data_IF_356182953552
#
_entry.id   IF_356182953552
#
_cell.length_a   1.000
_cell.length_b   1.000
_cell.length_c   1.000
_cell.angle_alpha   90.00
_cell.angle_beta   90.00
_cell.angle_gamma   90.00
#
_symmetry.space_group_name_H-M   'P 1'
#
loop_
_entity.id
_entity.type
_entity.pdbx_description
1 polymer ?
#
# COMPACT_ATOMS: atom_id res chain seq x y z
N UNK A 1 -7.15 6.46 16.48
CA UNK A 1 -8.54 5.79 17.10
C UNK A 1 -8.86 7.18 18.44
N UNK A 2 -8.17 7.08 19.75
CA UNK A 2 -8.46 8.22 20.25
C UNK A 2 -8.18 9.22 19.94
N UNK A 3 -7.00 9.74 19.52
CA UNK A 3 -6.60 11.04 19.00
C UNK A 3 -8.01 11.62 17.70
N UNK A 4 -7.82 10.79 17.06
CA UNK A 4 -9.01 11.36 15.75
C UNK A 4 -10.66 11.17 16.21
N UNK A 5 -11.16 10.52 17.51
CA UNK A 5 -12.44 10.86 17.88
C UNK A 5 -12.26 12.04 18.41
N UNK A 6 -10.96 12.15 19.87
CA UNK A 6 -10.90 13.71 20.29
C UNK A 6 -11.16 14.75 19.70
N UNK A 7 -10.18 14.53 18.80
CA UNK A 7 -10.46 16.10 18.03
C UNK A 7 -11.13 16.25 17.08
N UNK A 8 -12.15 15.16 16.38
CA UNK A 8 -13.47 15.53 16.36
C UNK A 8 -14.45 16.12 17.48
N UNK A 9 -14.56 15.23 18.91
CA UNK A 9 -15.16 16.01 19.45
C UNK A 9 -15.04 17.12 19.82
N UNK A 10 -13.63 17.88 19.83
CA UNK A 10 -13.32 19.28 20.17
C UNK A 10 -13.38 19.99 19.06
N UNK A 11 -13.52 19.87 17.78
CA UNK A 11 -13.60 20.35 16.51
C UNK A 11 -15.48 20.72 16.79
N UNK A 12 -16.36 19.88 16.96
CA UNK A 12 -17.73 19.75 17.37
C UNK A 12 -17.96 20.95 18.31
N UNK A 13 -17.46 20.55 19.21
CA UNK A 13 -17.70 22.14 20.58
C UNK A 13 -16.87 23.25 20.30
N UNK A 14 -16.53 23.35 19.84
CA UNK A 14 -15.85 24.80 18.74
C UNK A 14 -16.76 25.31 17.99
N UNK A 15 -17.61 24.91 16.79
CA UNK A 15 -18.33 25.04 16.46
C UNK A 15 -19.63 25.21 16.57
N UNK A 16 -20.20 24.53 18.24
CA UNK A 16 -21.65 24.91 18.86
C UNK A 16 -21.01 26.09 19.03
N UNK A 17 -19.72 26.54 20.14
CA UNK A 17 -19.41 27.46 20.77
C UNK A 17 -19.50 28.47 19.47
N UNK A 18 -19.26 28.90 18.26
CA UNK A 18 -19.14 29.72 18.02
C UNK A 18 -20.54 29.84 16.58
N UNK A 19 -21.75 28.74 17.47
CA UNK A 19 -23.01 28.96 16.56
C UNK A 19 -23.15 28.53 15.27
N UNK A 20 -21.92 28.07 14.60
CA UNK A 20 -21.99 27.46 13.47
C UNK A 20 -22.83 26.43 13.48
N UNK A 21 -23.41 26.15 12.58
CA UNK A 21 -24.42 25.18 12.27
C UNK A 21 -23.94 23.65 11.91
N UNK A 22 -23.77 22.32 12.51
CA UNK A 22 -23.47 21.35 12.62
C UNK A 22 -23.67 21.11 10.72
N UNK A 23 -22.83 19.74 10.52
CA UNK A 23 -23.34 19.03 9.25
C UNK A 23 -24.48 18.11 8.89
N UNK A 24 -25.44 18.48 8.26
CA UNK A 24 -26.82 17.43 8.50
C UNK A 24 -26.12 16.17 8.64
N UNK A 25 -25.34 15.97 7.73
CA UNK A 25 -24.48 14.42 7.28
C UNK A 25 -23.67 13.88 8.59
N UNK A 26 -24.11 12.72 9.01
CA UNK A 26 -23.15 11.89 10.75
C UNK A 26 -21.86 12.20 9.15
N UNK A 27 -20.88 12.47 9.94
CA UNK A 27 -19.31 12.06 9.66
C UNK A 27 -19.45 10.31 9.80
N UNK A 28 -18.41 10.10 8.36
CA UNK A 28 -17.84 8.78 8.46
C UNK A 28 -17.29 8.70 9.53
N UNK A 29 -17.51 7.37 9.89
CA UNK A 29 -16.61 7.28 11.19
C UNK A 29 -15.42 6.01 11.14
N UNK A 30 -14.09 6.92 10.92
CA UNK A 30 -13.22 5.94 10.19
C UNK A 30 -12.54 4.61 11.09
N UNK A 31 -13.37 5.15 12.48
CA UNK A 31 -12.69 3.95 13.48
C UNK A 31 -13.87 2.43 12.82
N UNK A 32 -14.34 2.83 12.29
CA UNK A 32 -15.39 1.20 11.41
C UNK A 32 -14.26 0.34 10.69
N UNK A 33 -13.27 1.24 10.04
CA UNK A 33 -12.40 0.32 9.24
C UNK A 33 -11.27 -0.06 10.30
N UNK A 34 -12.02 -1.45 10.58
CA UNK A 34 -11.25 -2.18 11.32
C UNK A 34 -12.07 -3.85 11.71
N UNK A 35 -11.21 -5.24 11.23
CA UNK A 35 -12.10 -6.29 11.35
C UNK A 35 -12.35 -6.36 12.57
N UNK A 36 -13.58 -7.28 12.40
CA UNK A 36 -15.22 -7.67 13.19
C UNK A 36 -16.12 -6.66 13.10
N UNK A 37 -15.53 -5.17 12.58
CA UNK A 37 -16.93 -4.54 12.36
C UNK A 37 -18.28 -5.23 11.84
N UNK A 38 -19.13 -4.30 11.57
CA UNK A 38 -20.31 -4.56 10.84
C UNK A 38 -19.90 -3.96 9.01
N UNK A 39 -19.54 -3.32 9.55
CA UNK A 39 -18.68 -2.32 8.21
C UNK A 39 -18.07 -3.04 7.38
N UNK A 40 -16.92 -3.88 7.61
CA UNK A 40 -15.77 -4.24 7.21
C UNK A 40 -16.52 -5.71 6.90
N UNK A 41 -17.46 -6.48 7.88
CA UNK A 41 -18.37 -7.47 6.65
C UNK A 41 -19.31 -7.10 6.09
N UNK A 42 -19.87 -6.35 5.88
CA UNK A 42 -20.73 -5.47 4.10
C UNK A 42 -20.11 -5.23 3.48
N UNK A 43 -18.51 -4.47 3.25
CA UNK A 43 -17.80 -4.25 2.87
C UNK A 43 -17.30 -5.67 1.71
N UNK A 44 -16.90 -6.27 2.91
CA UNK A 44 -16.23 -7.40 2.36
C UNK A 44 -17.11 -8.40 1.11
N UNK A 45 -18.04 -8.55 1.82
CA UNK A 45 -19.46 -8.92 0.51
C UNK A 45 -19.81 -8.33 -0.36
N UNK A 46 -20.01 -6.92 -0.16
CA UNK A 46 -20.06 -5.71 -1.83
C UNK A 46 -18.78 -6.04 -2.62
N UNK A 47 -17.62 -6.28 -1.53
CA UNK A 47 -16.11 -6.57 -2.91
C UNK A 47 -16.22 -7.96 -3.15
N UNK A 48 -16.63 -8.72 -2.76
CA UNK A 48 -16.77 -10.18 -3.00
C UNK A 48 -17.49 -10.10 -4.60
N UNK A 49 -18.96 -9.42 -4.28
CA UNK A 49 -19.89 -9.38 -5.24
C UNK A 49 -19.61 -8.72 -6.44
N UNK A 50 -18.73 -7.12 -6.17
CA UNK A 50 -18.60 -6.40 -7.50
C UNK A 50 -17.18 -7.30 -8.37
N UNK A 51 -16.44 -8.13 -7.55
CA UNK A 51 -15.38 -8.61 -8.49
C UNK A 51 -15.62 -9.79 -8.96
N UNK A 52 -16.81 -10.60 -8.62
CA UNK A 52 -17.61 -11.61 -9.42
C UNK A 52 -18.59 -10.92 -10.74
N UNK A 53 -19.04 -9.66 -10.64
CA UNK A 53 -19.26 -9.12 -11.41
C UNK A 53 -18.88 -8.56 -12.53
N UNK A 54 -17.77 -8.08 -12.41
CA UNK A 54 -16.33 -7.33 -13.61
C UNK A 54 -16.16 -8.53 -14.11
N UNK A 55 -15.81 -9.56 -13.30
CA UNK A 55 -14.96 -11.16 -14.02
C UNK A 55 -16.45 -10.98 -14.94
N UNK A 56 -17.67 -11.22 -14.95
CA UNK A 56 -18.63 -11.74 -15.39
C UNK A 56 -18.84 -10.74 -16.76
N UNK A 57 -18.68 -9.50 -16.24
CA UNK A 57 -19.40 -8.52 -17.43
C UNK A 57 -17.88 -7.59 -18.13
N UNK A 58 -16.78 -7.68 -17.62
CA UNK A 58 -15.21 -6.59 -18.07
C UNK A 58 -14.75 -7.60 -18.98
N UNK A 59 -14.63 -8.19 -20.22
CA UNK A 59 -13.49 -8.96 -21.09
C UNK A 59 -12.03 -8.37 -20.51
N UNK A 60 -11.78 -7.81 -19.78
CA UNK A 60 -10.39 -7.58 -19.34
C UNK A 60 -9.98 -8.17 -17.98
N UNK A 61 -11.27 -8.09 -16.83
CA UNK A 61 -10.74 -9.14 -16.35
C UNK A 61 -11.27 -10.35 -16.12
N UNK A 62 -11.83 -10.82 -16.94
CA UNK A 62 -11.63 -12.21 -17.52
C UNK A 62 -9.88 -12.90 -17.85
N UNK A 63 -9.47 -11.83 -18.29
CA UNK A 63 -7.84 -12.32 -18.54
C UNK A 63 -6.57 -12.66 -17.35
N UNK A 64 -7.34 -11.86 -16.19
CA UNK A 64 -6.63 -11.57 -14.89
C UNK A 64 -7.14 -12.94 -13.91
N UNK A 65 -6.13 -13.30 -13.24
CA UNK A 65 -6.62 -14.05 -11.74
C UNK A 65 -6.32 -12.71 -10.84
N UNK A 66 -7.94 -12.97 -10.70
CA UNK A 66 -8.07 -11.99 -9.04
C UNK A 66 -8.28 -12.65 -7.86
N UNK A 67 -7.51 -12.08 -6.81
CA UNK A 67 -7.41 -12.83 -5.76
C UNK A 67 -7.80 -11.51 -4.94
N UNK A 68 -8.71 -11.59 -3.84
CA UNK A 68 -9.46 -11.05 -2.48
C UNK A 68 -8.96 -12.20 -1.40
N UNK A 69 -7.88 -11.31 -0.75
CA UNK A 69 -7.93 -11.05 0.77
C UNK A 69 -8.35 -10.15 1.62
N UNK A 70 -9.71 -10.44 2.31
CA UNK A 70 -10.50 -9.99 3.33
C UNK A 70 -9.64 -9.67 4.72
N UNK A 71 -11.02 -9.05 5.59
CA UNK A 71 -10.78 -9.15 7.18
C UNK A 71 -10.91 -10.27 7.96
N UNK A 72 -11.41 -11.60 7.04
CA UNK A 72 -12.06 -12.64 7.49
C UNK A 72 -10.17 -13.45 7.91
N UNK A 73 -9.82 -13.06 6.82
CA UNK A 73 -7.90 -13.44 7.10
C UNK A 73 -7.23 -13.02 7.81
N UNK A 74 -6.51 -13.15 8.84
CA UNK A 74 -5.77 -13.10 9.88
C UNK A 74 -4.04 -12.07 9.28
N UNK A 75 -3.72 -11.49 9.39
CA UNK A 75 -2.63 -10.30 9.32
C UNK A 75 -3.16 -9.32 8.67
N UNK A 76 -2.56 -8.04 8.27
CA UNK A 76 -2.07 -6.87 7.82
C UNK A 76 -2.04 -6.83 6.06
N UNK A 77 -2.15 -5.81 5.71
CA UNK A 77 -2.68 -6.10 4.43
C UNK A 77 -1.29 -6.36 3.46
N UNK A 78 -0.39 -5.54 3.88
CA UNK A 78 0.87 -5.32 3.43
C UNK A 78 2.01 -6.60 3.46
N UNK A 79 1.45 -7.34 4.67
CA UNK A 79 2.20 -8.35 5.06
C UNK A 79 1.71 -9.76 4.29
N UNK A 80 0.43 -9.71 4.29
CA UNK A 80 0.17 -10.43 3.60
C UNK A 80 -0.01 -10.63 1.88
N UNK A 81 0.49 -9.42 1.27
CA UNK A 81 1.02 -9.39 0.05
C UNK A 81 2.30 -9.81 -0.01
N UNK A 82 3.20 -9.87 1.05
CA UNK A 82 4.68 -10.09 0.88
C UNK A 82 4.54 -11.67 1.36
N UNK A 83 3.76 -12.34 1.99
CA UNK A 83 3.66 -13.42 2.30
C UNK A 83 3.77 -14.40 0.66
N UNK A 84 2.19 -13.78 -0.01
CA UNK A 84 1.67 -14.23 -0.96
C UNK A 84 3.04 -14.05 -1.84
N UNK A 85 3.61 -13.06 -2.71
CA UNK A 85 4.90 -12.83 -2.88
C UNK A 85 5.99 -13.90 -2.71
N UNK A 86 6.43 -14.28 -1.88
CA UNK A 86 7.07 -15.46 -1.10
C UNK A 86 6.32 -16.85 -1.53
N UNK A 87 5.24 -17.20 -1.33
CA UNK A 87 4.52 -18.42 -1.46
C UNK A 87 4.98 -18.26 -3.42
N UNK A 88 4.76 -17.30 -4.03
CA UNK A 88 4.73 -17.14 -5.53
C UNK A 88 6.21 -18.11 -6.35
N UNK A 89 7.35 -17.41 -4.89
CA UNK A 89 8.51 -17.45 -5.44
C UNK A 89 8.98 -18.86 -5.15
N UNK A 90 8.54 -19.51 -3.98
CA UNK A 90 8.45 -20.80 -4.04
C UNK A 90 8.17 -21.65 -4.50
N UNK A 91 6.94 -21.51 -5.78
CA UNK A 91 6.84 -22.24 -6.86
C UNK A 91 8.06 -23.00 -7.52
N UNK A 92 7.64 -24.20 -8.03
CA UNK A 92 8.60 -24.58 -9.29
C UNK A 92 8.53 -24.26 -10.64
N UNK A 93 7.70 -23.78 -10.86
CA UNK A 93 6.85 -23.09 -12.35
C UNK A 93 7.20 -21.54 -12.24
N UNK A 94 7.85 -20.66 -10.91
CA UNK A 94 7.91 -19.63 -10.99
C UNK A 94 8.80 -18.71 -11.91
N UNK A 95 7.95 -17.45 -12.56
CA UNK A 95 9.18 -16.73 -13.60
C UNK A 95 9.87 -15.97 -12.55
N UNK A 96 11.18 -16.07 -12.82
CA UNK A 96 12.18 -14.99 -11.71
C UNK A 96 11.75 -13.58 -12.40
N UNK A 97 11.24 -13.50 -13.60
CA UNK A 97 11.24 -12.22 -14.04
C UNK A 97 9.67 -11.57 -14.24
N UNK A 98 8.61 -12.06 -13.22
CA UNK A 98 8.12 -11.54 -12.91
C UNK A 98 7.50 -10.09 -12.41
N UNK A 99 6.76 -9.11 -12.92
CA UNK A 99 7.05 -7.77 -12.86
C UNK A 99 5.93 -7.15 -11.78
N UNK A 100 6.46 -6.70 -10.48
CA UNK A 100 5.74 -6.69 -9.32
C UNK A 100 4.78 -4.83 -9.32
N UNK A 101 3.70 -4.63 -9.62
CA UNK A 101 3.43 -3.56 -9.07
C UNK A 101 2.33 -2.88 -7.91
N UNK A 102 3.11 -2.65 -6.83
CA UNK A 102 2.16 -2.53 -5.55
C UNK A 102 1.46 -1.13 -5.31
N UNK A 103 0.02 -0.92 -5.35
CA UNK A 103 -0.29 0.45 -4.92
C UNK A 103 -0.16 0.42 -3.59
N UNK A 104 0.38 1.59 -2.95
CA UNK A 104 0.44 2.40 -1.49
C UNK A 104 1.01 3.50 -1.15
N UNK A 105 0.63 4.50 -0.14
CA UNK A 105 0.97 5.52 -0.05
C UNK A 105 1.99 5.28 0.94
N UNK A 106 2.08 4.74 1.75
CA UNK A 106 3.14 3.98 3.18
C UNK A 106 4.87 3.96 2.80
N UNK A 107 5.12 4.86 3.49
CA UNK A 107 6.74 4.25 2.93
C UNK A 107 7.32 3.01 3.43
N UNK A 108 6.62 2.03 3.93
CA UNK A 108 7.48 0.70 4.56
C UNK A 108 6.78 -0.10 3.61
N UNK A 109 6.06 0.02 2.28
CA UNK A 109 6.37 -0.46 1.17
C UNK A 109 7.57 -0.41 0.20
N UNK A 110 8.26 0.47 0.50
CA UNK A 110 9.38 0.75 -0.34
C UNK A 110 10.39 -0.46 0.54
N UNK A 111 10.79 -0.72 1.81
CA UNK A 111 11.47 -1.39 1.85
C UNK A 111 10.81 -2.71 2.51
N UNK A 112 9.57 -3.46 2.16
CA UNK A 112 8.98 -4.57 2.19
C UNK A 112 9.24 -4.52 1.02
N UNK A 113 9.27 -3.53 -0.35
CA UNK A 113 9.34 -4.42 -1.56
C UNK A 113 11.09 -4.53 -1.95
N UNK A 114 11.90 -4.23 -1.12
CA UNK A 114 13.20 -4.38 -1.08
C UNK A 114 13.32 -6.09 -0.76
N UNK A 115 12.42 -5.76 0.33
CA UNK A 115 13.51 -7.49 1.15
C UNK A 115 12.70 -8.53 0.14
N UNK A 116 11.74 -8.55 -0.73
CA UNK A 116 11.35 -9.19 -1.75
C UNK A 116 12.44 -9.63 -2.65
N UNK A 117 13.36 -8.98 -2.05
CA UNK A 117 14.20 -9.62 -3.48
C UNK A 117 13.71 -9.81 -5.40
N UNK A 118 12.85 -9.12 -5.42
CA UNK A 118 12.60 -9.19 -6.81
C UNK A 118 12.90 -7.73 -7.66
N UNK A 119 13.71 -8.38 -9.20
CA UNK A 119 14.07 -7.48 -9.60
C UNK A 119 13.71 -6.64 -10.62
N UNK A 120 12.44 -6.68 -10.29
CA UNK A 120 11.23 -6.07 -11.11
C UNK A 120 10.27 -5.95 -10.28
N UNK A 121 10.09 -4.57 -9.49
CA UNK A 121 9.39 -4.20 -8.02
C UNK A 121 9.25 -2.68 -8.71
N UNK A 122 7.82 -2.00 -9.17
CA UNK A 122 7.49 -0.99 -8.79
C UNK A 122 6.09 -0.72 -7.66
N UNK A 123 6.22 0.56 -6.84
CA UNK A 123 5.12 1.17 -6.33
C UNK A 123 4.62 2.10 -7.59
N UNK A 124 3.19 1.84 -7.45
CA UNK A 124 2.20 3.08 -7.80
C UNK A 124 1.87 3.69 -6.51
N UNK A 125 1.65 4.89 -6.75
CA UNK A 125 1.53 6.40 -5.42
C UNK A 125 0.82 7.40 -5.99
N UNK A 126 -0.03 7.70 -5.46
CA UNK A 126 -0.75 9.19 -5.26
C UNK A 126 -0.03 9.77 -5.82
N UNK A 127 0.26 11.28 -6.17
CA UNK A 127 0.83 12.73 -6.00
C UNK A 127 0.36 13.51 -4.26
N UNK A 128 1.70 13.23 -4.14
CA UNK A 128 0.75 14.04 -2.60
C UNK A 128 1.70 15.73 -2.90
N UNK A 129 0.14 16.51 -2.98
CA UNK A 129 0.13 17.57 -3.13
C UNK A 129 0.72 18.36 -1.67
N UNK A 130 1.62 19.28 -1.41
CA UNK A 130 1.70 19.70 -0.04
C UNK A 130 1.44 21.22 -0.64
N UNK A 131 0.46 21.44 0.24
CA UNK A 131 -0.36 23.50 0.42
C UNK A 131 -1.19 23.60 1.01
N UNK A 132 -1.51 24.31 1.21
CA UNK A 132 -2.95 25.05 2.11
C UNK A 132 -4.13 25.04 1.04
N UNK A 133 -3.98 25.42 0.02
CA UNK A 133 -5.38 25.21 -0.95
C UNK A 133 -5.45 24.14 -1.90
N UNK A 134 -5.89 23.10 -0.68
CA UNK A 134 -5.98 21.70 -1.51
C UNK A 134 -7.64 21.81 -2.21
N UNK A 135 -7.86 22.21 -3.56
CA UNK A 135 -9.04 21.64 -3.95
C UNK A 135 -9.15 19.65 -3.82
N UNK A 136 -9.99 19.30 -3.10
CA UNK A 136 -10.53 17.89 -3.71
C UNK A 136 -10.58 17.25 -5.21
N UNK A 137 -9.45 16.76 -5.63
CA UNK A 137 -9.97 15.72 -6.71
C UNK A 137 -11.06 15.53 -6.22
N UNK A 138 -11.75 15.13 -7.28
CA UNK A 138 -13.49 14.88 -7.42
C UNK A 138 -13.25 13.75 -8.55
N UNK A 139 -12.19 13.65 -9.86
CA UNK A 139 -12.64 12.31 -10.53
C UNK A 139 -11.10 11.41 -10.77
N UNK A 140 -11.67 10.63 -10.44
CA UNK A 140 -9.96 9.78 -10.70
C UNK A 140 -9.51 10.03 -11.73
N UNK A 141 -9.79 10.39 -12.78
CA UNK A 141 -9.07 10.73 -13.65
C UNK A 141 -8.43 12.03 -14.04
N UNK A 142 -8.18 12.78 -13.22
CA UNK A 142 -7.72 13.98 -12.01
C UNK A 142 -6.70 13.04 -11.57
N UNK A 143 -6.50 12.25 -11.02
CA UNK A 143 -5.42 11.93 -9.94
C UNK A 143 -4.39 11.58 -10.72
N UNK A 144 -3.04 12.26 -10.42
CA UNK A 144 -1.73 11.93 -10.49
C UNK A 144 -0.93 10.79 -10.05
N UNK A 145 -0.29 10.12 -10.53
CA UNK A 145 -0.36 8.78 -9.69
C UNK A 145 1.32 9.10 -10.19
N UNK A 146 2.59 8.63 -9.82
CA UNK A 146 4.13 8.26 -9.91
C UNK A 146 4.31 6.82 -9.83
N UNK A 147 4.94 6.25 -10.21
CA UNK A 147 5.50 5.36 -10.58
C UNK A 147 6.93 5.18 -9.86
N UNK A 148 6.99 4.81 -8.67
CA UNK A 148 8.91 4.78 -8.18
C UNK A 148 9.20 3.42 -8.52
N UNK A 149 10.43 2.98 -9.49
CA UNK A 149 10.78 1.93 -9.41
C UNK A 149 12.21 0.90 -8.58
N UNK A 150 11.93 0.68 -7.77
CA UNK A 150 12.94 -0.03 -6.47
C UNK A 150 14.08 -0.89 -7.75
N UNK A 151 13.71 -1.17 -8.79
CA UNK A 151 15.03 -1.87 -9.48
C UNK A 151 16.06 -0.34 -9.55
N UNK A 152 15.64 0.82 -9.86
CA UNK A 152 16.78 2.06 -9.95
C UNK A 152 17.10 2.03 -8.49
N UNK A 153 16.60 1.83 -7.57
CA UNK A 153 16.87 2.35 -6.44
C UNK A 153 17.93 1.11 -6.17
N UNK A 154 17.75 0.10 -6.58
CA UNK A 154 18.56 -0.99 -5.79
C UNK A 154 19.95 -0.53 -6.60
N UNK A 155 19.65 -0.18 -8.04
CA UNK A 155 21.34 0.36 -8.66
C UNK A 155 21.87 1.58 -7.91
N UNK A 156 21.34 2.36 -7.31
CA UNK A 156 21.21 3.27 -6.55
C UNK A 156 21.99 3.33 -5.16
N UNK A 157 21.90 2.07 -5.08
CA UNK A 157 22.40 1.29 -3.13
C UNK A 157 23.61 0.94 -3.90
N UNK A 158 23.44 0.38 -4.80
CA UNK A 158 24.69 -0.59 -5.48
C UNK A 158 25.81 0.26 -5.35
N UNK A 159 25.46 1.40 -6.34
CA UNK A 159 26.40 2.35 -6.49
C UNK A 159 26.83 3.23 -5.31
N UNK A 160 25.92 3.43 -4.39
CA UNK A 160 26.62 4.33 -3.07
C UNK A 160 27.38 3.49 -2.10
N UNK A 161 27.10 2.09 -2.28
CA UNK A 161 28.01 1.24 -1.14
C UNK A 161 29.34 0.25 -1.98
N UNK A 162 29.04 0.77 -3.49
CA UNK A 162 30.69 -0.20 -3.86
C UNK A 162 31.77 0.24 -3.71
N UNK A 163 31.88 0.97 -2.51
CA UNK A 163 33.26 1.26 -1.35
C UNK A 163 33.45 0.10 -0.91
N UNK A 164 31.76 -0.59 -0.74
CA UNK A 164 32.60 -0.97 0.45
C UNK A 164 32.67 -2.77 -0.18
N UNK A 165 33.33 -2.84 -1.92
CA UNK A 165 33.84 -4.40 -2.30
C UNK A 165 35.12 -3.79 -1.74
N UNK A 166 36.09 -3.15 -1.69
CA UNK A 166 37.88 -3.02 -1.67
C UNK A 166 37.54 -3.30 0.22
N UNK A 167 36.96 -2.97 0.73
CA UNK A 167 37.13 -3.04 2.53
C UNK A 167 35.97 -4.18 3.24
N UNK A 168 35.39 -4.89 2.52
CA UNK A 168 35.00 -6.30 3.07
C UNK A 168 35.81 -7.02 3.50
N UNK A 169 35.75 -8.22 4.30
CA UNK A 169 36.47 -8.76 4.56
C UNK A 169 35.95 -10.46 3.87
N UNK A 170 34.69 -10.30 3.28
CA UNK A 170 33.87 -11.46 2.63
C UNK A 170 33.77 -10.54 1.06
N UNK A 171 32.79 -11.68 0.09
CA UNK A 171 32.60 -11.05 -1.20
C UNK A 171 31.43 -10.26 -0.82
N UNK A 172 31.24 -8.76 -1.56
CA UNK A 172 30.38 -8.01 -2.19
C UNK A 172 28.78 -8.55 -2.51
N UNK A 173 27.94 -8.72 -1.52
CA UNK A 173 26.26 -8.97 -2.25
C UNK A 173 25.41 -8.20 -1.63
N UNK A 174 24.77 -7.98 -2.80
CA UNK A 174 23.94 -6.68 -2.70
C UNK A 174 22.85 -6.68 -1.56
N UNK A 175 22.05 -8.50 -2.05
CA UNK A 175 20.91 -8.28 -1.57
C UNK A 175 20.94 -8.34 0.02
N UNK A 176 21.76 -8.88 0.41
CA UNK A 176 22.67 -8.92 1.93
C UNK A 176 23.16 -7.42 2.49
N UNK A 177 23.39 -6.48 1.42
CA UNK A 177 23.63 -4.98 1.73
C UNK A 177 21.99 -4.19 1.87
N UNK A 178 21.30 -4.79 1.32
CA UNK A 178 19.70 -4.19 1.00
C UNK A 178 19.19 -4.58 2.46
N UNK A 179 19.30 -6.07 3.65
CA UNK A 179 19.22 -6.71 4.13
C UNK A 179 19.36 -5.59 5.28
N UNK A 180 20.61 -5.60 5.27
CA UNK A 180 21.01 -5.10 6.51
C UNK A 180 21.00 -3.27 6.35
N UNK A 181 20.59 -2.82 5.06
CA UNK A 181 20.02 -1.59 4.88
C UNK A 181 18.87 -1.18 5.21
N UNK A 182 18.09 -2.09 5.03
CA UNK A 182 16.62 -2.08 5.54
C UNK A 182 16.51 -2.52 7.49
N UNK A 183 17.30 -3.29 7.87
CA UNK A 183 17.06 -3.39 9.01
C UNK A 183 17.98 -2.03 9.92
N UNK A 184 18.23 -1.18 8.96
CA UNK A 184 18.95 -0.14 9.77
C UNK A 184 18.05 0.95 9.57
N UNK A 185 17.14 0.87 9.21
CA UNK A 185 15.84 2.15 8.62
C UNK A 185 14.78 1.38 9.55
#
# INVERSE_FOLDING_TARGET
RFRSAKEAEVLEKQALAKGEALPKEERFDSNCITPGTVFMARLHEQLKYFVAHKITTDAMWQKCKVILSGHETPGEGEHKIMDYIRFMKSQPDYDPNTRHCLYGLDADLIMLGLCTHEPHFSLLREEVKFGKNQKRISTPEETTFFLLHLSLLREYLELEFDVLKEKLKFPFDIEKIIDDWVSFF
#
